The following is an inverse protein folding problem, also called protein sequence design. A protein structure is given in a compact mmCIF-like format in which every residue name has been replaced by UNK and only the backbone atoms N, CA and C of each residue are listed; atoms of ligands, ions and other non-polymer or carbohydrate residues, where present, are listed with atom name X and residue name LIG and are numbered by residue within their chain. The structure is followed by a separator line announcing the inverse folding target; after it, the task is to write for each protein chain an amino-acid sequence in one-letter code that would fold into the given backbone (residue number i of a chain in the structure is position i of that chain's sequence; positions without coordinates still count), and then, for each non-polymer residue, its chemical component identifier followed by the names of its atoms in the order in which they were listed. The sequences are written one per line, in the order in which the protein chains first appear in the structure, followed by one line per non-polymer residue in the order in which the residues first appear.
data_IF_838082186040
#
_entry.id   IF_838082186040
#
_cell.length_a   1.000
_cell.length_b   1.000
_cell.length_c   1.000
_cell.angle_alpha   90.00
_cell.angle_beta   90.00
_cell.angle_gamma   90.00
#
_symmetry.space_group_name_H-M   'P 1'
#
loop_
_entity.id
_entity.type
_entity.pdbx_description
1 polymer ?
#
# COMPACT_ATOMS: atom_id res chain seq x y z
N UNK A 1 26.62 24.87 -8.05
CA UNK A 1 26.31 23.16 -8.00
C UNK A 1 26.13 23.32 -6.18
N UNK A 2 24.99 23.19 -5.68
CA UNK A 2 24.69 24.11 -4.64
C UNK A 2 24.25 22.84 -3.48
N UNK A 3 24.78 22.90 -2.33
CA UNK A 3 24.44 21.77 -1.50
C UNK A 3 22.97 22.16 -0.53
N UNK A 4 23.69 20.81 0.05
CA UNK A 4 22.10 20.96 0.81
C UNK A 4 20.77 20.83 0.54
N UNK A 5 19.99 20.11 0.00
CA UNK A 5 18.61 20.13 0.86
C UNK A 5 18.48 18.68 1.73
N UNK A 6 19.15 19.64 3.32
CA UNK A 6 18.34 19.27 4.70
C UNK A 6 16.68 19.61 4.01
N UNK A 7 15.98 18.31 4.38
CA UNK A 7 14.66 18.39 4.83
C UNK A 7 13.71 16.77 4.45
N UNK A 8 13.73 16.13 5.43
CA UNK A 8 12.53 14.82 5.94
C UNK A 8 11.70 15.95 5.92
N UNK A 9 11.28 16.10 4.46
CA UNK A 9 10.04 16.89 4.08
C UNK A 9 9.14 16.22 2.78
N UNK A 10 8.96 14.94 2.98
CA UNK A 10 8.34 13.85 1.97
C UNK A 10 6.56 14.42 2.64
N UNK A 11 6.45 14.80 4.07
CA UNK A 11 4.83 15.08 4.33
C UNK A 11 4.35 16.63 4.34
N UNK A 12 5.15 17.74 4.13
CA UNK A 12 4.32 18.89 4.39
C UNK A 12 3.93 19.73 3.14
N UNK A 13 3.40 19.36 2.32
CA UNK A 13 2.76 19.58 1.20
C UNK A 13 1.95 18.85 -0.24
N UNK A 14 1.15 18.01 0.76
CA UNK A 14 -0.23 17.92 -0.01
C UNK A 14 -1.16 18.54 0.19
N UNK A 15 -2.19 20.04 -0.24
CA UNK A 15 -2.86 19.93 0.01
C UNK A 15 -4.58 19.38 -0.26
N UNK A 16 -5.07 19.33 0.76
CA UNK A 16 -6.08 18.40 1.13
C UNK A 16 -7.55 18.04 0.63
N UNK A 17 -7.47 18.87 -0.80
CA UNK A 17 -8.31 18.75 -1.74
C UNK A 17 -8.61 18.01 -2.93
N UNK A 18 -7.74 17.51 -3.82
CA UNK A 18 -8.06 16.08 -4.83
C UNK A 18 -7.03 15.10 -4.89
N UNK A 19 -6.08 14.47 -4.38
CA UNK A 19 -5.62 13.70 -3.95
C UNK A 19 -5.91 12.12 -3.60
N UNK A 20 -6.84 11.25 -4.31
CA UNK A 20 -7.00 10.27 -3.99
C UNK A 20 -5.80 8.72 -3.59
N UNK A 21 -5.04 8.54 -3.09
CA UNK A 21 -3.54 8.10 -3.08
C UNK A 21 -4.35 6.47 -3.11
N UNK A 22 -3.69 6.09 -4.37
CA UNK A 22 -3.90 4.36 -4.78
C UNK A 22 -2.85 3.20 -3.86
N UNK A 23 -3.26 2.65 -2.94
CA UNK A 23 -2.83 1.90 -1.84
C UNK A 23 -3.35 0.31 -2.43
N UNK A 24 -1.79 -0.26 -2.66
CA UNK A 24 -1.73 -1.55 -2.92
C UNK A 24 -1.81 -2.32 -1.29
N UNK A 25 -2.48 -3.58 -1.61
CA UNK A 25 -1.80 -4.22 -0.37
C UNK A 25 -2.00 -5.66 -0.42
N UNK A 26 -0.64 -6.41 -0.10
CA UNK A 26 -0.16 -7.57 -0.84
C UNK A 26 -0.62 -8.29 0.94
N UNK A 27 -1.80 -9.11 0.12
CA UNK A 27 -2.19 -10.22 1.37
C UNK A 27 -1.74 -11.77 1.23
N UNK A 28 -1.44 -12.25 2.45
CA UNK A 28 -0.89 -13.76 2.18
C UNK A 28 -2.44 -14.42 1.94
N UNK A 29 -2.24 -15.61 1.57
CA UNK A 29 -3.98 -16.38 1.37
C UNK A 29 -4.15 -16.48 2.74
N UNK A 30 -3.08 -17.09 3.91
CA UNK A 30 -3.69 -17.67 4.68
C UNK A 30 -4.65 -17.56 6.19
N UNK A 31 -3.39 -15.85 6.06
CA UNK A 31 -3.55 -14.99 7.44
C UNK A 31 -4.36 -13.81 6.83
N UNK A 32 -3.32 -13.12 5.86
CA UNK A 32 -4.40 -11.36 5.65
C UNK A 32 -5.03 -11.77 5.32
N UNK A 33 -5.57 -12.98 4.09
CA UNK A 33 -6.44 -12.26 3.17
C UNK A 33 -7.90 -12.85 4.10
N UNK A 34 -7.74 -14.09 5.02
CA UNK A 34 -9.04 -14.24 5.90
C UNK A 34 -9.26 -12.94 7.30
N UNK A 35 -7.71 -12.19 7.34
CA UNK A 35 -8.56 -11.25 7.94
C UNK A 35 -9.18 -10.14 7.06
N UNK A 36 -8.73 -9.79 5.76
CA UNK A 36 -9.59 -8.98 5.17
C UNK A 36 -10.70 -9.45 4.72
N UNK A 37 -11.33 -11.13 4.74
CA UNK A 37 -12.55 -11.42 5.18
C UNK A 37 -12.98 -11.80 6.27
N UNK A 38 -12.72 -11.46 7.36
CA UNK A 38 -13.15 -11.16 8.44
C UNK A 38 -13.78 -9.61 8.37
N UNK A 39 -13.35 -8.79 8.34
CA UNK A 39 -12.95 -7.46 8.33
C UNK A 39 -14.12 -7.44 7.43
N UNK A 40 -14.76 -7.63 6.17
CA UNK A 40 -15.62 -7.78 5.18
C UNK A 40 -17.24 -8.42 6.14
N UNK A 41 -16.95 -9.58 6.20
CA UNK A 41 -17.88 -10.23 7.67
C UNK A 41 -18.41 -8.98 8.50
N UNK A 42 -17.35 -8.48 9.37
CA UNK A 42 -17.77 -7.41 10.56
C UNK A 42 -18.12 -6.42 10.02
N UNK A 43 -18.00 -5.87 8.45
CA UNK A 43 -18.77 -4.93 7.76
C UNK A 43 -18.18 -3.37 8.18
N UNK A 44 -16.40 -3.86 8.32
CA UNK A 44 -15.60 -2.53 8.48
C UNK A 44 -15.31 -1.95 7.24
N UNK A 45 -15.47 -0.69 7.49
CA UNK A 45 -15.74 0.53 6.03
C UNK A 45 -14.10 0.61 6.18
N UNK A 46 -13.66 0.41 5.02
CA UNK A 46 -12.29 1.01 4.39
C UNK A 46 -12.57 1.62 3.22
N UNK A 47 -11.77 2.31 2.87
CA UNK A 47 -11.59 3.57 1.72
C UNK A 47 -11.33 2.69 1.14
N UNK A 48 -11.99 2.69 -0.31
CA UNK A 48 -12.17 2.17 -1.77
C UNK A 48 -11.27 2.17 -2.54
N UNK A 49 -10.22 3.19 -2.07
CA UNK A 49 -8.58 3.44 -2.83
C UNK A 49 -7.64 2.39 -2.75
N UNK A 50 -7.79 1.16 -1.73
CA UNK A 50 -7.15 -0.03 -1.23
C UNK A 50 -7.06 -0.92 -2.09
N UNK A 51 -6.60 -1.68 -3.00
CA UNK A 51 -6.25 -2.57 -3.97
C UNK A 51 -5.43 -3.96 -3.31
N UNK A 52 -6.51 -5.44 -2.93
CA UNK A 52 -6.08 -6.07 -2.12
C UNK A 52 -5.27 -7.39 -3.44
N UNK A 53 -3.79 -7.83 -3.53
CA UNK A 53 -3.68 -8.70 -4.30
C UNK A 53 -3.16 -9.67 -3.45
N UNK A 54 -4.13 -10.87 -3.85
CA UNK A 54 -3.42 -12.57 -2.96
C UNK A 54 -2.26 -13.43 -3.96
N UNK A 55 -1.26 -13.37 -2.63
CA UNK A 55 -0.48 -14.03 -2.85
C UNK A 55 -0.53 -15.36 -1.76
N UNK A 56 0.55 -16.45 -2.20
CA UNK A 56 0.10 -18.15 -1.45
C UNK A 56 1.12 -17.69 -0.17
N UNK A 57 1.57 -16.85 0.38
CA UNK A 57 2.60 -16.66 0.91
C UNK A 57 3.31 -15.37 1.34
N UNK A 58 3.29 -13.88 2.56
CA UNK A 58 4.29 -13.54 2.16
C UNK A 58 5.73 -13.33 1.96
N UNK A 59 5.92 -14.96 2.32
CA UNK A 59 7.18 -14.83 1.55
C UNK A 59 7.84 -15.25 0.31
N UNK A 60 6.89 -15.12 -0.49
CA UNK A 60 6.62 -14.57 -1.92
C UNK A 60 6.93 -13.29 -2.10
N UNK A 61 6.91 -12.10 -1.75
CA UNK A 61 6.81 -10.63 -1.80
C UNK A 61 8.71 -10.71 -2.05
N UNK A 62 9.19 -10.77 -2.94
CA UNK A 62 10.25 -9.75 -3.30
C UNK A 62 10.28 -8.73 -3.78
N UNK A 63 11.00 -8.01 -3.73
CA UNK A 63 11.70 -6.40 -3.61
C UNK A 63 11.41 -5.70 -5.69
N UNK A 64 11.45 -7.42 -6.37
CA UNK A 64 10.72 -6.87 -7.69
C UNK A 64 8.88 -6.00 -7.81
N UNK A 65 8.78 -7.10 -7.16
CA UNK A 65 7.09 -6.85 -6.73
C UNK A 65 6.69 -5.04 -6.44
N UNK A 66 7.77 -5.19 -5.57
CA UNK A 66 7.46 -3.84 -4.91
C UNK A 66 7.79 -2.61 -5.85
N UNK A 67 8.85 -2.73 -6.50
CA UNK A 67 9.46 -2.05 -7.39
C UNK A 67 8.27 -1.79 -8.39
N UNK A 68 7.69 -2.88 -8.84
CA UNK A 68 7.13 -2.80 -10.02
C UNK A 68 5.58 -2.40 -9.70
N UNK A 69 5.23 -2.60 -8.50
CA UNK A 69 3.91 -1.60 -7.75
C UNK A 69 4.30 -0.09 -8.26
N UNK A 70 5.45 0.22 -7.47
CA UNK A 70 6.11 1.90 -7.50
C UNK A 70 5.93 2.35 -9.70
N UNK A 71 6.16 1.41 -10.03
CA UNK A 71 6.84 1.65 -11.56
C UNK A 71 4.89 1.90 -11.82
N UNK A 72 4.23 1.41 -11.50
CA UNK A 72 2.66 1.27 -12.27
C UNK A 72 1.76 3.02 -11.66
N UNK A 73 2.27 3.42 -10.86
CA UNK A 73 1.94 4.38 -9.89
C UNK A 73 1.28 4.49 -8.65
N UNK A 74 1.47 3.65 -8.27
CA UNK A 74 0.97 3.05 -6.89
C UNK A 74 1.81 4.17 -5.54
N UNK A 75 0.88 4.49 -4.77
CA UNK A 75 1.26 5.78 -4.20
C UNK A 75 1.79 5.12 -2.43
N UNK A 76 1.21 4.14 -2.43
CA UNK A 76 1.05 3.18 -0.93
C UNK A 76 1.44 2.05 -1.29
N UNK A 77 2.19 1.59 -0.58
CA UNK A 77 1.94 -0.41 -0.66
C UNK A 77 2.39 -1.16 0.78
N UNK A 78 1.07 -2.03 1.08
CA UNK A 78 1.07 -2.55 2.25
C UNK A 78 0.71 -4.02 2.54
N UNK A 79 1.92 -4.41 3.36
CA UNK A 79 2.42 -6.26 3.18
C UNK A 79 2.01 -6.85 4.35
N UNK A 80 1.10 -7.57 4.29
CA UNK A 80 0.59 -8.20 5.55
C UNK A 80 0.83 -9.84 5.23
N UNK A 81 0.96 -10.49 6.62
CA UNK A 81 0.93 -11.80 6.63
C UNK A 81 0.70 -12.58 7.62
#
# INVERSE_FOLDING_TARGET
MRLVRSGFTIWKGVSMSEFEPQILAFCCYHCAFAAADTAGSMRLEYPPNVKVVRFPCTGKVDQTYILRAFENGVDGLFVAG
#
